data_IF_714431008042
#
_entry.id   IF_714431008042
#
_cell.length_a   1.000
_cell.length_b   1.000
_cell.length_c   1.000
_cell.angle_alpha   90.00
_cell.angle_beta   90.00
_cell.angle_gamma   90.00
#
_symmetry.space_group_name_H-M   'P 1'
#
loop_
_entity.id
_entity.type
_entity.pdbx_description
1 polymer ?
#
# COMPACT_ATOMS: atom_id res chain seq x y z
N UNK A 1 56.76 -27.38 -47.18
CA UNK A 1 57.46 -27.19 -45.89
C UNK A 1 56.66 -26.85 -44.80
N UNK A 2 55.75 -27.68 -43.74
CA UNK A 2 55.90 -28.01 -42.59
C UNK A 2 55.96 -26.53 -41.95
N UNK A 3 55.12 -26.18 -40.77
CA UNK A 3 54.18 -26.74 -39.55
C UNK A 3 53.68 -25.37 -38.91
N UNK A 4 52.61 -25.83 -38.60
CA UNK A 4 52.17 -25.91 -37.14
C UNK A 4 50.58 -25.78 -36.77
N UNK A 5 50.19 -26.38 -36.06
CA UNK A 5 49.27 -27.24 -35.22
C UNK A 5 48.41 -26.38 -34.15
N UNK A 6 47.22 -25.62 -33.41
CA UNK A 6 46.71 -25.32 -32.02
C UNK A 6 46.06 -24.11 -32.04
N UNK A 7 44.60 -23.93 -31.43
CA UNK A 7 44.01 -24.76 -30.64
C UNK A 7 42.47 -24.12 -30.38
N UNK A 8 41.63 -24.82 -30.32
CA UNK A 8 40.39 -24.77 -29.22
C UNK A 8 39.53 -23.36 -29.39
N UNK A 9 38.54 -22.94 -29.74
CA UNK A 9 37.19 -23.01 -28.00
C UNK A 9 36.06 -23.37 -28.79
N UNK A 10 35.23 -23.75 -28.90
CA UNK A 10 33.68 -23.72 -28.93
C UNK A 10 32.95 -23.10 -27.81
N UNK A 11 31.89 -22.04 -28.00
CA UNK A 11 31.18 -21.23 -26.53
C UNK A 11 29.74 -21.22 -27.56
N UNK A 12 28.36 -22.42 -27.30
CA UNK A 12 26.76 -22.27 -27.53
C UNK A 12 26.49 -21.18 -26.47
N UNK A 13 26.14 -19.84 -27.44
CA UNK A 13 25.43 -19.12 -27.10
C UNK A 13 23.53 -19.40 -26.44
N UNK A 14 23.94 -20.38 -25.77
CA UNK A 14 22.52 -20.42 -24.98
C UNK A 14 22.16 -18.85 -24.54
N UNK A 15 20.38 -18.70 -24.96
CA UNK A 15 19.42 -18.02 -24.81
C UNK A 15 18.84 -17.55 -23.27
N UNK A 16 19.13 -16.61 -22.33
CA UNK A 16 18.61 -16.51 -20.74
C UNK A 16 17.36 -15.98 -21.47
N UNK A 17 16.52 -16.58 -20.94
CA UNK A 17 14.91 -15.98 -20.69
C UNK A 17 15.03 -15.66 -19.06
N UNK A 18 15.26 -14.23 -19.00
CA UNK A 18 14.77 -13.77 -18.01
C UNK A 18 13.50 -13.75 -17.51
N UNK A 19 13.15 -15.04 -16.58
CA UNK A 19 12.03 -14.54 -16.14
C UNK A 19 11.84 -14.15 -14.65
N UNK A 20 11.66 -12.55 -14.95
CA UNK A 20 11.21 -11.82 -14.00
C UNK A 20 10.38 -12.69 -12.21
N UNK A 21 11.37 -12.76 -11.14
CA UNK A 21 10.70 -13.65 -10.23
C UNK A 21 9.71 -11.93 -9.41
N UNK A 22 8.52 -12.16 -9.72
CA UNK A 22 7.40 -11.52 -9.52
C UNK A 22 7.24 -11.87 -7.83
N UNK A 23 7.98 -11.06 -7.06
CA UNK A 23 7.53 -11.47 -5.40
C UNK A 23 6.19 -11.66 -5.24
N UNK A 24 5.42 -12.68 -4.71
CA UNK A 24 4.20 -12.89 -4.60
C UNK A 24 3.80 -12.13 -3.04
N UNK A 25 3.31 -11.08 -2.94
CA UNK A 25 3.18 -10.37 -1.80
C UNK A 25 2.25 -11.17 -1.12
N UNK A 26 2.54 -11.32 0.05
CA UNK A 26 0.79 -12.27 1.33
C UNK A 26 -0.61 -11.49 1.16
N UNK A 27 -1.45 -12.02 0.40
CA UNK A 27 -2.98 -11.54 0.86
C UNK A 27 -2.59 -11.30 2.16
N UNK A 28 -3.67 -9.73 2.26
CA UNK A 28 -4.56 -9.53 3.37
C UNK A 28 -4.84 -10.60 4.13
N UNK A 29 -4.83 -10.30 5.74
CA UNK A 29 -5.60 -11.12 6.72
C UNK A 29 -6.93 -10.62 6.75
N UNK A 30 -8.18 -11.37 7.18
CA UNK A 30 -9.06 -10.37 7.87
C UNK A 30 -9.02 -10.00 8.94
N UNK A 31 -9.05 -8.31 9.36
CA UNK A 31 -9.48 -7.85 10.58
C UNK A 31 -10.74 -8.31 11.44
N UNK A 32 -9.96 -9.07 12.53
CA UNK A 32 -10.90 -8.61 13.57
C UNK A 32 -11.55 -7.53 14.46
N UNK A 33 -12.64 -7.05 13.66
CA UNK A 33 -13.40 -5.79 14.18
C UNK A 33 -14.79 -5.28 14.04
N UNK A 34 -15.34 -6.50 15.37
CA UNK A 34 -16.80 -6.78 15.56
C UNK A 34 -17.52 -5.68 15.16
N UNK A 35 -17.05 -3.88 16.08
CA UNK A 35 -18.15 -3.19 16.08
C UNK A 35 -17.92 -1.93 14.83
N UNK A 36 -17.01 -2.43 13.81
CA UNK A 36 -16.67 -1.63 12.89
C UNK A 36 -16.99 -2.18 11.50
N UNK A 37 -18.09 -1.57 10.50
CA UNK A 37 -18.54 -1.48 9.48
C UNK A 37 -17.19 -2.02 8.17
N UNK A 38 -16.39 -1.17 8.24
CA UNK A 38 -15.08 -1.56 7.77
C UNK A 38 -13.48 -1.20 8.52
N UNK A 39 -12.74 -1.87 8.13
CA UNK A 39 -11.05 -1.42 9.11
C UNK A 39 -9.90 -2.03 7.89
N UNK A 40 -9.17 -1.73 8.79
CA UNK A 40 -7.75 -1.84 7.82
C UNK A 40 -6.53 -1.65 8.64
N UNK A 41 -5.79 -2.56 8.93
CA UNK A 41 -4.44 -2.06 9.04
C UNK A 41 -3.44 -2.35 7.41
N UNK A 42 -3.18 -0.84 7.04
CA UNK A 42 -2.55 -0.46 6.40
C UNK A 42 -0.79 -0.18 6.59
N UNK A 43 0.27 -0.68 6.11
CA UNK A 43 1.49 -0.78 5.95
C UNK A 43 2.17 1.01 5.46
N UNK A 44 3.16 1.16 5.61
CA UNK A 44 4.28 2.00 5.16
C UNK A 44 3.94 2.80 3.76
N UNK A 45 4.08 1.81 2.86
CA UNK A 45 4.16 1.59 1.82
C UNK A 45 2.72 1.56 0.87
N UNK A 46 1.91 1.25 1.42
CA UNK A 46 0.18 1.18 1.28
C UNK A 46 -0.60 -0.21 1.21
N UNK A 47 0.55 -1.27 1.49
CA UNK A 47 -0.19 -2.61 1.39
C UNK A 47 -0.82 -2.71 2.97
N UNK A 48 -1.91 -3.72 2.16
CA UNK A 48 -3.16 -4.17 3.70
C UNK A 48 -2.31 -5.09 4.44
N UNK A 49 -2.25 -4.77 5.46
CA UNK A 49 -1.91 -5.78 6.06
C UNK A 49 -3.25 -7.12 6.67
N UNK A 50 -4.15 -6.60 7.58
CA UNK A 50 -5.58 -6.32 7.86
C UNK A 50 -6.71 -6.24 7.12
N UNK A 51 -7.51 -6.47 6.97
CA UNK A 51 -8.72 -5.87 6.12
C UNK A 51 -10.18 -6.52 6.92
N UNK A 52 -11.37 -5.61 6.75
CA UNK A 52 -12.42 -5.91 6.96
C UNK A 52 -13.11 -4.99 5.73
N UNK A 53 -13.21 -5.31 4.92
CA UNK A 53 -13.97 -4.33 3.77
C UNK A 53 -13.76 -3.24 3.50
N UNK A 54 -12.41 -3.68 3.20
CA UNK A 54 -10.87 -2.34 2.67
C UNK A 54 -10.37 -3.40 1.83
N UNK A 55 -10.45 -3.14 -0.09
CA UNK A 55 -10.12 -3.80 -0.63
C UNK A 55 -8.87 -3.09 -1.83
N UNK A 56 -8.61 -2.29 -1.32
CA UNK A 56 -7.22 -1.22 -1.97
C UNK A 56 -7.08 0.12 -1.26
N UNK A 57 -5.76 0.30 -1.35
CA UNK A 57 -5.02 1.58 -1.11
C UNK A 57 -4.36 2.07 -1.45
N UNK A 58 -4.56 3.01 -2.25
CA UNK A 58 -3.37 3.56 -3.50
C UNK A 58 -2.41 4.79 -2.21
N UNK A 59 -1.00 4.67 -3.32
CA UNK A 59 -0.11 5.52 -2.46
C UNK A 59 0.46 6.40 -3.20
N UNK A 60 -0.14 7.59 -3.77
CA UNK A 60 -0.15 8.34 -4.85
C UNK A 60 1.39 9.37 -4.70
N UNK A 61 1.85 9.37 -2.98
CA UNK A 61 2.73 10.22 -2.79
C UNK A 61 3.08 9.78 -1.38
N UNK A 62 4.34 10.65 -1.01
CA UNK A 62 5.02 10.36 0.58
C UNK A 62 3.71 11.41 1.37
N UNK A 63 3.31 10.09 2.24
CA UNK A 63 2.25 10.54 3.52
C UNK A 63 0.60 10.55 3.02
N UNK A 64 0.42 10.13 1.68
CA UNK A 64 -0.92 10.23 1.24
C UNK A 64 -1.32 9.11 0.76
N UNK A 65 -2.51 8.18 1.52
CA UNK A 65 -3.18 6.65 0.95
C UNK A 65 -4.63 7.59 1.06
N UNK A 66 -5.15 6.65 -0.31
CA UNK A 66 -6.42 6.68 -0.97
C UNK A 66 -6.77 5.08 -0.36
N UNK A 67 -7.79 5.03 0.49
CA UNK A 67 -8.14 3.98 0.95
C UNK A 67 -9.71 3.70 0.55
N UNK A 68 -9.95 2.38 -0.42
CA UNK A 68 -11.04 2.46 -0.63
C UNK A 68 -12.03 1.41 -0.23
N UNK A 69 -13.34 1.53 -0.07
CA UNK A 69 -14.33 0.60 0.75
C UNK A 69 -14.92 -0.20 -0.27
N UNK A 70 -15.13 -1.38 0.10
CA UNK A 70 -15.54 -2.51 -1.09
C UNK A 70 -17.09 -2.64 -1.18
N UNK A 71 -17.36 -2.40 -0.15
CA UNK A 71 -18.87 -2.46 0.22
C UNK A 71 -19.84 -1.31 -0.22
N UNK A 72 -20.37 -1.21 -1.05
CA UNK A 72 -21.37 0.16 -1.56
C UNK A 72 -22.66 0.37 -0.87
N UNK A 73 -22.70 -0.30 0.14
CA UNK A 73 -23.47 -0.08 1.38
C UNK A 73 -23.25 0.82 2.52
N UNK A 74 -21.76 0.42 2.41
CA UNK A 74 -20.88 1.54 3.86
C UNK A 74 -20.90 2.89 2.87
N UNK A 75 -21.73 3.86 3.21
CA UNK A 75 -21.69 5.54 3.24
C UNK A 75 -20.52 6.51 3.56
N UNK A 76 -19.27 6.24 2.68
CA UNK A 76 -18.52 6.80 3.56
C UNK A 76 -18.08 8.37 3.28
N UNK A 77 -18.74 8.65 3.00
CA UNK A 77 -18.97 10.63 2.87
C UNK A 77 -19.88 10.73 4.20
N UNK A 78 -20.66 10.48 4.69
CA UNK A 78 -21.18 10.05 5.77
C UNK A 78 -20.54 9.23 7.42
N UNK A 79 -19.62 8.72 6.76
CA UNK A 79 -19.22 7.92 8.18
C UNK A 79 -18.11 8.80 8.79
N UNK A 80 -18.17 8.38 10.62
CA UNK A 80 -16.49 9.46 11.07
C UNK A 80 -16.40 8.34 11.07
N UNK A 81 -14.96 8.67 10.32
CA UNK A 81 -13.73 7.45 11.15
C UNK A 81 -13.04 7.71 11.66
N UNK A 82 -11.96 6.81 12.24
CA UNK A 82 -11.24 6.89 13.31
C UNK A 82 -9.78 5.99 12.69
N UNK A 83 -8.70 7.14 13.01
CA UNK A 83 -7.33 6.61 12.65
C UNK A 83 -6.46 6.69 14.08
N UNK A 84 -5.21 5.58 13.91
CA UNK A 84 -4.05 5.79 14.83
C UNK A 84 -3.40 5.30 13.85
N UNK A 85 -2.14 5.67 14.30
CA UNK A 85 -0.41 5.90 13.51
C UNK A 85 -0.04 4.32 14.19
N UNK A 86 0.40 3.23 13.75
CA UNK A 86 1.08 2.16 14.06
C UNK A 86 1.92 2.28 14.16
N UNK A 87 3.00 3.39 13.98
CA UNK A 87 4.48 2.94 14.28
C UNK A 87 4.72 4.49 14.66
N UNK A 88 4.27 5.51 15.51
CA UNK A 88 4.11 6.42 16.29
C UNK A 88 5.44 7.02 16.81
N UNK A 89 6.07 5.79 17.15
CA UNK A 89 7.59 6.28 17.73
C UNK A 89 8.38 6.21 17.35
N UNK A 90 8.85 6.02 16.06
CA UNK A 90 9.39 5.83 14.94
C UNK A 90 9.31 7.47 13.90
N UNK A 91 8.27 8.08 13.93
CA UNK A 91 8.50 9.47 13.45
C UNK A 91 6.97 10.12 14.23
N UNK A 92 6.76 9.79 15.04
CA UNK A 92 5.63 10.77 15.61
C UNK A 92 4.33 11.58 15.06
N UNK A 93 3.85 12.64 15.10
CA UNK A 93 3.02 13.77 14.07
C UNK A 93 1.74 12.84 14.17
N UNK A 94 0.77 13.50 13.34
CA UNK A 94 -0.66 13.39 13.42
C UNK A 94 -1.02 12.49 11.67
N UNK A 95 -2.28 12.04 12.23
CA UNK A 95 -2.84 11.72 10.75
C UNK A 95 -4.14 12.42 10.59
N UNK A 96 -4.45 12.59 9.70
CA UNK A 96 -5.76 13.04 9.07
C UNK A 96 -6.30 11.91 8.29
N UNK A 97 -8.19 12.32 8.56
CA UNK A 97 -8.63 11.37 7.69
C UNK A 97 -9.91 12.29 6.86
N UNK A 98 -9.94 12.31 5.47
CA UNK A 98 -10.89 13.45 4.83
C UNK A 98 -11.61 11.86 3.84
N UNK A 99 -13.27 12.19 4.31
CA UNK A 99 -14.28 11.41 3.62
C UNK A 99 -14.61 11.76 2.36
N UNK A 100 -14.42 13.04 2.01
CA UNK A 100 -15.03 13.91 1.27
C UNK A 100 -14.14 13.53 -0.16
N UNK A 101 -14.41 13.69 -1.30
CA UNK A 101 -13.78 13.07 -2.69
C UNK A 101 -12.53 14.03 -2.64
N UNK A 102 -11.08 13.13 -2.53
CA UNK A 102 -10.31 14.19 -3.14
C UNK A 102 -9.95 14.10 -4.34
N UNK A 103 -9.23 14.66 -4.99
CA UNK A 103 -8.24 15.06 -6.47
C UNK A 103 -7.52 14.04 -6.40
N UNK A 104 -6.45 14.05 -5.14
CA UNK A 104 -4.93 13.15 -4.84
C UNK A 104 -5.79 11.57 -5.35
N UNK A 105 -6.67 11.56 -4.42
CA UNK A 105 -7.67 10.41 -4.85
C UNK A 105 -8.16 10.25 -5.93
N UNK A 106 -7.93 10.91 -7.28
CA UNK A 106 -9.00 10.81 -8.36
C UNK A 106 -10.13 10.89 -8.24
N UNK A 107 -10.85 11.83 -7.19
CA UNK A 107 -12.19 11.98 -6.29
C UNK A 107 -13.55 10.48 -6.31
N UNK A 108 -12.55 9.55 -6.23
CA UNK A 108 -14.15 8.56 -5.86
C UNK A 108 -14.58 8.18 -4.52
N UNK A 109 -15.67 8.51 -4.63
CA UNK A 109 -16.61 8.33 -3.85
C UNK A 109 -17.01 7.14 -2.70
N UNK A 110 -16.26 6.05 -2.94
CA UNK A 110 -16.04 5.27 -1.79
C UNK A 110 -14.39 4.72 -1.55
N UNK A 111 -13.67 6.49 -1.47
CA UNK A 111 -12.57 6.59 -1.18
C UNK A 111 -12.54 7.39 0.20
N UNK A 112 -11.40 7.06 1.29
CA UNK A 112 -10.89 8.44 2.16
C UNK A 112 -9.35 8.56 1.47
N UNK A 113 -9.18 9.66 2.32
CA UNK A 113 -7.77 10.54 1.89
C UNK A 113 -7.32 9.84 3.01
N UNK A 114 -6.42 9.80 3.41
CA UNK A 114 -5.60 9.43 5.22
C UNK A 114 -4.32 10.37 4.22
N UNK A 115 -3.88 11.17 5.41
CA UNK A 115 -2.63 11.68 5.27
C UNK A 115 -1.88 11.65 6.68
N UNK A 116 -0.50 11.56 6.40
CA UNK A 116 0.25 11.37 7.75
C UNK A 116 1.57 12.21 7.86
N UNK A 117 1.62 12.79 9.13
CA UNK A 117 2.58 13.85 9.19
C UNK A 117 3.84 13.37 10.42
N UNK A 118 4.66 13.54 10.11
CA UNK A 118 5.50 13.73 11.55
C UNK A 118 5.79 14.81 12.16
N UNK A 119 6.43 14.95 13.56
CA UNK A 119 5.92 15.75 14.58
C UNK A 119 6.57 17.09 13.87
N UNK A 120 7.20 17.64 12.93
CA UNK A 120 7.44 18.53 12.05
C UNK A 120 6.37 19.04 11.02
N UNK A 121 5.66 18.24 11.12
CA UNK A 121 4.59 18.46 10.12
C UNK A 121 4.67 18.04 8.54
N UNK A 122 5.96 17.80 7.91
CA UNK A 122 5.72 17.27 6.78
C UNK A 122 5.48 15.55 6.72
N UNK A 123 4.88 15.71 5.26
CA UNK A 123 4.27 14.28 5.35
C UNK A 123 5.73 13.38 4.98
N UNK A 124 5.17 11.83 5.86
CA UNK A 124 5.89 10.81 6.03
C UNK A 124 5.63 9.97 5.60
N UNK A 125 5.51 8.49 4.85
CA UNK A 125 5.20 7.29 4.96
C UNK A 125 5.27 6.81 6.56
N UNK A 126 3.91 6.20 6.66
CA UNK A 126 4.25 5.45 7.85
C UNK A 126 2.75 4.72 8.15
N UNK A 127 2.62 3.44 8.76
CA UNK A 127 2.03 2.87 9.09
C UNK A 127 1.08 3.01 9.76
N UNK A 128 -0.74 2.50 9.28
CA UNK A 128 -1.65 3.09 10.75
C UNK A 128 -3.03 2.04 10.62
N UNK A 129 -3.88 1.90 11.36
CA UNK A 129 -4.79 1.81 11.56
C UNK A 129 -5.89 2.13 11.47
N UNK A 130 -6.95 1.97 10.40
CA UNK A 130 -8.16 3.16 10.12
C UNK A 130 -9.81 1.88 10.12
N UNK A 131 -10.60 2.61 11.25
CA UNK A 131 -11.91 2.00 11.42
C UNK A 131 -13.12 3.02 10.85
N UNK A 132 -14.04 2.76 10.36
CA UNK A 132 -15.08 3.49 10.23
C UNK A 132 -16.36 2.61 11.27
N UNK A 133 -17.00 3.25 11.69
CA UNK A 133 -18.25 3.25 12.57
C UNK A 133 -19.10 2.03 11.85
#
# INVERSE_FOLDING_TARGET
MRKGISALVALATGATLALGAGSAVAAPVDAYAPHATAAAEVAANGDLVKTKYVDYVGHPSTGLYCVHVSQSWIDVDRSVPSAILRDYSSHGGSIRVETTPNSACGGAAQTLTVVTYDNSGNHVDTGFYITLP
#
